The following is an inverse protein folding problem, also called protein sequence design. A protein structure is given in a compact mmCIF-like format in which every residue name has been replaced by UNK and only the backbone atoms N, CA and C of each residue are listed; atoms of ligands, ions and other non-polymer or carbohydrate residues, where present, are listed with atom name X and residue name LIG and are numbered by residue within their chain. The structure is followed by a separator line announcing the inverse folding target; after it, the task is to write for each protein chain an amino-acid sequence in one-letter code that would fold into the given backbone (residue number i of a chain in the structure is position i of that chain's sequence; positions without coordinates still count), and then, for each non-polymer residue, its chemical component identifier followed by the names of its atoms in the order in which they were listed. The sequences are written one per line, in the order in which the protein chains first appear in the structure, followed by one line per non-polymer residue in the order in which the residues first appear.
data_IF_367182272763
#
_entry.id   IF_367182272763
#
_cell.length_a   1.000
_cell.length_b   1.000
_cell.length_c   1.000
_cell.angle_alpha   90.00
_cell.angle_beta   90.00
_cell.angle_gamma   90.00
#
_symmetry.space_group_name_H-M   'P 1'
#
loop_
_entity.id
_entity.type
_entity.pdbx_description
1 polymer ?
#
# COMPACT_ATOMS: atom_id res chain seq x y z
N UNK A 1 35.04 11.72 4.22
CA UNK A 1 34.74 13.23 5.17
C UNK A 1 35.39 13.33 5.79
N UNK A 2 36.47 14.20 6.72
CA UNK A 2 36.80 14.52 7.71
C UNK A 2 36.18 15.07 8.99
N UNK A 3 36.32 14.18 9.79
CA UNK A 3 35.18 14.81 11.11
C UNK A 3 35.58 16.82 11.49
N UNK A 4 34.76 16.70 11.91
CA UNK A 4 35.21 18.73 12.80
C UNK A 4 36.53 18.31 13.58
N UNK A 5 36.55 17.51 14.28
CA UNK A 5 37.91 17.41 15.16
C UNK A 5 38.68 17.52 14.75
N UNK A 6 39.11 16.23 12.97
CA UNK A 6 40.42 16.05 12.40
C UNK A 6 40.50 17.49 11.52
N UNK A 7 39.52 18.30 11.25
CA UNK A 7 39.67 19.65 10.30
C UNK A 7 40.40 20.61 11.75
N UNK A 8 39.53 20.39 12.77
CA UNK A 8 40.72 21.13 13.79
C UNK A 8 41.84 21.36 14.01
N UNK A 9 42.02 19.99 14.35
CA UNK A 9 43.60 19.19 14.40
C UNK A 9 44.40 19.99 13.21
N UNK A 10 44.00 19.76 12.25
CA UNK A 10 44.78 20.67 10.89
C UNK A 10 45.02 21.51 10.52
N UNK A 11 43.98 22.38 11.18
CA UNK A 11 44.23 23.94 11.49
C UNK A 11 45.52 24.29 12.56
N UNK A 12 45.01 23.59 13.53
CA UNK A 12 46.08 23.81 14.86
C UNK A 12 47.96 23.38 14.50
N UNK A 13 47.93 22.70 14.30
CA UNK A 13 48.84 21.73 13.29
C UNK A 13 49.41 22.91 12.09
N UNK A 14 48.43 23.42 11.62
CA UNK A 14 49.27 24.27 10.31
C UNK A 14 49.25 25.26 11.15
N UNK A 15 49.06 25.88 11.45
CA UNK A 15 49.33 27.04 12.81
C UNK A 15 50.54 27.08 13.20
N UNK A 16 50.92 26.00 14.15
CA UNK A 16 51.84 25.60 14.42
C UNK A 16 53.52 25.53 13.69
N UNK A 17 52.96 25.09 12.53
CA UNK A 17 54.13 25.07 11.49
C UNK A 17 53.96 26.65 10.59
N UNK A 18 54.03 27.72 11.28
CA UNK A 18 54.10 29.01 10.69
C UNK A 18 53.30 28.86 9.16
N UNK A 19 51.80 27.93 8.95
CA UNK A 19 50.95 27.92 7.89
C UNK A 19 51.86 27.17 6.54
N UNK A 20 52.61 26.21 6.95
CA UNK A 20 53.43 25.20 6.48
C UNK A 20 52.36 24.02 5.90
N UNK A 21 52.24 24.13 4.25
CA UNK A 21 50.86 22.96 4.27
C UNK A 21 51.82 21.84 3.86
N UNK A 22 53.05 21.82 3.53
CA UNK A 22 53.76 20.11 3.54
C UNK A 22 54.10 19.65 4.40
N UNK A 23 54.47 20.73 5.67
CA UNK A 23 54.95 20.02 7.31
C UNK A 23 53.63 19.30 7.68
N UNK A 24 52.21 20.23 7.72
CA UNK A 24 51.08 19.56 8.04
C UNK A 24 51.10 18.31 7.73
N UNK A 25 50.54 18.27 6.04
CA UNK A 25 49.83 16.93 5.60
C UNK A 25 51.20 16.13 5.68
N UNK A 26 52.60 16.13 5.90
CA UNK A 26 53.49 14.86 5.95
C UNK A 26 53.05 14.49 7.44
N UNK A 27 53.03 15.45 8.65
CA UNK A 27 52.56 14.65 9.87
C UNK A 27 51.29 14.36 10.30
N UNK A 28 50.52 14.72 9.26
CA UNK A 28 49.03 13.87 9.51
C UNK A 28 48.73 13.15 9.00
N UNK A 29 49.36 12.71 7.42
CA UNK A 29 49.18 11.62 6.03
C UNK A 29 47.72 12.32 5.39
N UNK A 30 46.96 13.47 5.84
CA UNK A 30 45.89 14.26 5.35
C UNK A 30 46.35 15.23 5.78
N UNK A 31 44.58 16.10 5.62
CA UNK A 31 44.05 16.29 4.43
C UNK A 31 45.19 17.13 2.55
N UNK A 32 44.14 17.04 1.75
CA UNK A 32 44.87 17.07 0.39
C UNK A 32 45.17 19.18 0.55
N UNK A 33 46.35 19.79 0.30
CA UNK A 33 46.77 21.49 -0.16
C UNK A 33 45.22 22.11 -0.14
N UNK A 34 44.14 21.47 -0.84
CA UNK A 34 43.15 22.20 -1.32
C UNK A 34 42.10 21.82 -0.38
N UNK A 35 42.09 21.19 0.17
CA UNK A 35 41.19 21.11 1.88
C UNK A 35 41.34 21.62 2.93
N UNK A 36 42.87 22.06 3.00
CA UNK A 36 43.60 22.67 3.88
C UNK A 36 43.39 23.75 3.74
N UNK A 37 43.33 24.29 2.83
CA UNK A 37 43.44 25.84 2.06
C UNK A 37 42.02 26.39 2.29
N UNK A 38 41.01 25.78 2.33
CA UNK A 38 39.37 25.66 1.92
C UNK A 38 39.22 26.04 3.61
N UNK A 39 39.52 25.18 4.42
CA UNK A 39 39.35 25.21 5.97
C UNK A 39 40.21 26.33 6.44
N UNK A 40 40.77 26.25 6.09
CA UNK A 40 42.12 27.92 6.87
C UNK A 40 40.95 29.41 6.26
N UNK A 41 40.62 29.08 5.27
CA UNK A 41 39.90 30.25 4.71
C UNK A 41 38.63 29.99 5.06
N UNK A 42 37.56 29.26 5.94
CA UNK A 42 36.66 29.07 6.07
C UNK A 42 36.98 29.85 8.03
N UNK A 43 37.73 29.59 8.68
CA UNK A 43 38.43 30.02 9.81
C UNK A 43 38.59 30.78 9.77
N UNK A 44 39.27 32.11 9.07
CA UNK A 44 39.92 33.27 8.95
C UNK A 44 38.29 34.35 8.78
N UNK A 45 37.13 33.65 8.30
CA UNK A 45 35.78 33.98 7.95
C UNK A 45 35.18 34.29 9.21
N UNK A 46 34.78 33.22 9.66
CA UNK A 46 33.92 32.72 11.05
C UNK A 46 34.52 32.63 12.16
N UNK A 47 36.08 32.45 12.18
CA UNK A 47 36.92 32.01 13.46
C UNK A 47 36.72 30.69 14.01
N UNK A 48 35.46 29.83 13.40
CA UNK A 48 35.52 28.08 13.71
C UNK A 48 34.50 27.44 12.47
N UNK A 49 35.08 26.47 12.58
CA UNK A 49 34.42 25.61 11.21
C UNK A 49 33.22 25.26 11.61
N UNK A 50 32.88 24.49 10.25
CA UNK A 50 31.17 24.54 10.32
C UNK A 50 31.59 22.80 10.46
N UNK A 51 30.62 22.28 11.39
CA UNK A 51 30.62 21.34 12.27
C UNK A 51 29.72 20.07 10.94
N UNK A 52 29.32 20.64 9.96
CA UNK A 52 28.30 19.98 8.78
C UNK A 52 28.89 20.46 7.51
N UNK A 53 29.09 19.65 6.72
CA UNK A 53 29.11 20.86 4.87
C UNK A 53 27.97 20.49 4.40
N UNK A 54 27.53 22.28 4.83
CA UNK A 54 25.82 22.50 4.41
C UNK A 54 26.46 22.60 2.77
N UNK A 55 25.88 22.01 1.70
CA UNK A 55 25.71 21.98 0.13
C UNK A 55 24.96 23.61 0.52
N UNK A 56 25.23 24.33 0.12
CA UNK A 56 24.67 25.62 -0.72
C UNK A 56 23.16 25.74 -1.20
N UNK A 57 21.97 25.64 -0.90
CA UNK A 57 21.21 25.13 -1.22
C UNK A 57 20.99 25.92 -2.68
N UNK A 58 20.33 25.37 -3.88
CA UNK A 58 20.21 26.53 -4.79
C UNK A 58 19.29 27.33 -5.41
N UNK A 59 18.30 27.45 -4.08
CA UNK A 59 17.37 28.61 -4.26
C UNK A 59 17.21 29.27 -2.24
N UNK A 60 17.59 30.80 -2.82
CA UNK A 60 17.07 31.54 -1.09
C UNK A 60 16.10 31.33 -0.80
N UNK A 61 16.10 31.49 0.92
CA UNK A 61 14.72 31.04 1.78
C UNK A 61 13.16 31.90 1.15
N UNK A 62 14.18 33.29 0.69
CA UNK A 62 13.26 34.42 0.03
C UNK A 62 12.36 33.99 -0.83
N UNK A 63 13.28 33.03 -1.94
CA UNK A 63 12.66 32.36 -3.19
C UNK A 63 11.79 31.25 -3.07
N UNK A 64 11.38 30.58 -1.90
CA UNK A 64 11.15 29.43 -1.18
C UNK A 64 9.81 30.09 -0.77
N UNK A 65 9.64 31.42 -0.12
CA UNK A 65 8.74 32.01 0.36
C UNK A 65 7.43 32.30 -0.59
N UNK A 66 8.17 33.04 -1.32
CA UNK A 66 7.43 33.34 -3.34
C UNK A 66 7.23 32.14 -3.55
N UNK A 67 7.67 31.61 -3.65
CA UNK A 67 7.02 30.11 -4.58
C UNK A 67 5.80 29.35 -3.67
N UNK A 68 6.31 29.40 -2.33
CA UNK A 68 4.87 28.67 -1.56
C UNK A 68 3.71 29.83 -1.66
N UNK A 69 4.04 30.86 -1.25
CA UNK A 69 2.66 31.75 -1.19
C UNK A 69 1.73 32.00 -2.44
N UNK A 70 2.43 31.98 -3.41
CA UNK A 70 2.09 32.11 -5.18
C UNK A 70 1.17 30.91 -4.40
N UNK A 71 1.73 29.52 -4.41
CA UNK A 71 1.17 28.47 -4.71
C UNK A 71 -0.98 28.56 -3.85
N UNK A 72 -0.24 28.83 -2.45
CA UNK A 72 -1.08 28.80 -1.51
C UNK A 72 -2.49 30.09 -2.20
N UNK A 73 -2.33 30.90 -2.53
CA UNK A 73 -2.62 32.62 -3.75
C UNK A 73 -3.56 31.98 -4.59
N UNK A 74 -2.83 31.07 -5.22
CA UNK A 74 -3.39 31.42 -6.65
C UNK A 74 -4.44 29.53 -6.86
N UNK A 75 -4.67 28.84 -5.80
CA UNK A 75 -5.22 27.25 -5.49
C UNK A 75 -5.06 25.91 -5.23
N UNK A 76 -3.58 25.97 -5.28
CA UNK A 76 -2.91 25.46 -4.80
C UNK A 76 -2.27 23.93 -5.86
N UNK A 77 -2.12 25.15 -7.46
CA UNK A 77 -1.63 24.20 -8.67
C UNK A 77 0.06 24.49 -8.61
N UNK A 78 0.55 23.22 -8.56
CA UNK A 78 2.05 23.79 -8.90
C UNK A 78 2.52 24.30 -10.11
N UNK A 79 2.06 23.23 -11.27
CA UNK A 79 2.23 23.91 -12.43
C UNK A 79 1.77 25.03 -12.93
N UNK A 80 1.17 26.51 -12.31
CA UNK A 80 0.89 27.23 -12.44
C UNK A 80 2.18 27.69 -11.85
N UNK A 81 2.54 27.73 -10.83
CA UNK A 81 3.61 28.13 -10.02
C UNK A 81 5.13 28.27 -10.70
N UNK A 82 5.09 26.83 -11.18
CA UNK A 82 6.37 27.04 -11.35
C UNK A 82 6.65 27.83 -13.52
N UNK A 83 5.24 27.87 -13.83
CA UNK A 83 5.20 28.61 -15.19
C UNK A 83 5.32 29.52 -14.88
N UNK A 84 5.11 30.66 -14.11
CA UNK A 84 4.96 32.01 -13.69
C UNK A 84 6.36 32.38 -13.27
N UNK A 85 6.97 31.46 -12.18
CA UNK A 85 8.24 31.97 -11.79
C UNK A 85 9.21 31.37 -12.39
N UNK A 86 9.17 30.47 -13.37
CA UNK A 86 10.66 29.81 -14.39
C UNK A 86 11.24 28.99 -13.32
N UNK A 87 11.19 28.72 -11.93
CA UNK A 87 11.30 27.89 -11.31
C UNK A 87 10.66 27.44 -9.70
N UNK A 88 10.75 26.75 -8.95
CA UNK A 88 11.52 25.73 -9.20
C UNK A 88 10.79 24.67 -9.70
N UNK A 89 11.73 23.36 -9.69
CA UNK A 89 10.74 21.92 -10.11
C UNK A 89 9.47 21.68 -8.76
N UNK A 90 8.72 20.75 -9.16
CA UNK A 90 7.45 20.42 -8.59
C UNK A 90 7.85 19.53 -7.64
N UNK A 91 9.17 19.02 -7.43
CA UNK A 91 9.23 18.04 -6.00
C UNK A 91 9.93 18.94 -5.05
N UNK A 92 10.62 19.76 -5.41
CA UNK A 92 11.15 21.28 -4.20
C UNK A 92 10.06 21.96 -3.85
N UNK A 93 9.14 22.63 -4.97
CA UNK A 93 7.84 23.27 -4.37
C UNK A 93 7.37 22.85 -3.05
N UNK A 94 7.02 21.03 -3.77
CA UNK A 94 6.30 20.39 -2.76
C UNK A 94 6.89 20.32 -1.62
N UNK A 95 8.50 20.01 -1.71
CA UNK A 95 8.94 19.54 0.19
C UNK A 95 9.17 21.16 0.17
N UNK A 96 8.88 22.23 -0.07
CA UNK A 96 9.01 23.79 0.36
C UNK A 96 7.59 23.94 1.16
N UNK A 97 6.59 23.25 0.44
CA UNK A 97 5.47 23.64 0.68
C UNK A 97 5.20 22.83 2.44
N UNK A 98 5.60 21.94 2.36
CA UNK A 98 5.83 20.50 3.71
C UNK A 98 6.59 21.28 4.79
N UNK A 99 7.64 21.92 4.58
CA UNK A 99 8.84 22.45 5.42
C UNK A 99 7.93 23.44 5.58
N UNK A 100 7.23 24.75 4.93
CA UNK A 100 6.77 25.82 5.48
C UNK A 100 5.69 25.76 5.99
N UNK A 101 4.25 24.59 5.74
CA UNK A 101 3.29 24.86 5.63
C UNK A 101 2.94 23.43 6.44
N UNK A 102 2.57 22.37 7.01
CA UNK A 102 2.81 21.05 7.27
C UNK A 102 0.84 21.02 7.70
N UNK A 103 0.54 21.12 7.10
CA UNK A 103 -1.07 20.92 7.13
C UNK A 103 -2.09 21.50 6.44
N UNK A 104 -1.86 22.77 5.58
CA UNK A 104 -2.48 23.19 4.35
C UNK A 104 -2.36 22.47 3.01
N UNK A 105 -1.72 21.42 2.79
CA UNK A 105 -1.95 20.63 1.49
C UNK A 105 -3.02 19.65 1.54
N UNK A 106 -3.93 20.19 0.28
CA UNK A 106 -4.38 19.16 -0.08
C UNK A 106 -4.06 16.93 0.15
N UNK A 107 -4.11 16.96 0.54
CA UNK A 107 -4.03 15.01 1.14
C UNK A 107 -4.90 14.92 -0.01
N UNK A 108 -4.56 14.39 -0.71
CA UNK A 108 -5.26 13.19 -1.84
C UNK A 108 -5.65 12.09 -0.87
N UNK A 109 -6.96 12.08 0.04
CA UNK A 109 -7.23 10.51 0.28
C UNK A 109 -7.00 9.93 -0.09
N UNK A 110 -5.67 9.29 0.21
CA UNK A 110 -5.56 7.84 -0.43
C UNK A 110 -7.11 7.12 -0.53
N UNK A 111 -7.09 5.85 -1.20
CA UNK A 111 -7.99 5.21 -1.05
C UNK A 111 -7.88 4.00 -0.12
N UNK A 112 -9.08 4.68 1.06
CA UNK A 112 -8.70 3.98 2.56
C UNK A 112 -8.71 2.29 2.02
N UNK A 113 -7.38 1.42 2.61
CA UNK A 113 -7.44 0.40 2.31
C UNK A 113 -8.01 -0.27 3.88
N UNK A 114 -9.30 -0.63 3.26
CA UNK A 114 -9.80 -1.18 4.12
C UNK A 114 -9.90 -2.90 4.05
N UNK A 115 -9.93 -3.19 5.03
CA UNK A 115 -9.81 -4.43 5.34
C UNK A 115 -11.08 -5.01 4.85
N UNK A 116 -11.13 -6.78 4.10
CA UNK A 116 -12.30 -7.34 3.85
C UNK A 116 -13.72 -7.22 4.87
N UNK A 117 -13.26 -7.55 6.21
CA UNK A 117 -14.28 -7.71 7.21
C UNK A 117 -15.08 -6.43 7.40
N UNK A 118 -14.06 -4.79 6.86
CA UNK A 118 -14.84 -3.68 7.28
C UNK A 118 -15.14 -3.57 5.84
N UNK A 119 -14.88 -3.84 4.39
CA UNK A 119 -16.12 -3.86 3.42
C UNK A 119 -17.49 -4.53 3.65
N UNK A 120 -17.76 -5.62 4.43
CA UNK A 120 -18.09 -6.18 4.56
C UNK A 120 -19.41 -5.74 5.53
N UNK A 121 -18.58 -5.44 6.72
CA UNK A 121 -19.68 -4.47 7.86
C UNK A 121 -19.76 -3.21 6.96
N UNK A 122 -19.43 -2.51 6.22
CA UNK A 122 -19.67 -1.00 5.06
C UNK A 122 -21.12 -1.46 3.87
N UNK A 123 -21.21 -2.84 3.65
CA UNK A 123 -22.33 -3.36 2.53
C UNK A 123 -23.59 -3.34 3.58
N UNK A 124 -23.14 -4.50 4.84
CA UNK A 124 -23.99 -4.48 5.61
C UNK A 124 -25.67 -3.08 5.96
N UNK A 125 -24.38 -2.43 6.53
CA UNK A 125 -25.05 -0.84 6.50
C UNK A 125 -25.37 -0.25 5.75
N UNK A 126 -24.85 -0.31 4.10
CA UNK A 126 -25.73 0.45 3.02
C UNK A 126 -26.80 -0.56 2.49
N UNK A 127 -26.88 -1.59 2.95
CA UNK A 127 -28.40 -2.26 2.64
C UNK A 127 -29.66 -2.05 4.07
N UNK A 128 -28.93 -1.50 5.30
CA UNK A 128 -29.85 -1.02 6.34
C UNK A 128 -31.69 -0.47 5.96
N UNK A 129 -32.09 -0.34 6.38
CA UNK A 129 -33.41 0.46 5.83
C UNK A 129 -33.80 1.94 5.69
N UNK A 130 -32.95 2.66 6.71
CA UNK A 130 -32.50 4.22 6.69
C UNK A 130 -30.91 4.98 6.76
N UNK A 131 -30.43 3.84 6.18
CA UNK A 131 -28.69 4.79 5.56
C UNK A 131 -28.94 5.72 4.32
N UNK A 132 -28.83 6.83 4.88
CA UNK A 132 -27.93 7.98 3.86
C UNK A 132 -26.74 7.62 3.05
N UNK A 133 -27.25 6.93 2.21
CA UNK A 133 -25.62 6.63 1.45
C UNK A 133 -24.28 7.69 1.30
N UNK A 134 -24.99 9.14 1.50
CA UNK A 134 -24.01 10.08 1.48
C UNK A 134 -23.20 10.05 2.68
N UNK A 135 -24.03 9.89 3.95
CA UNK A 135 -23.67 10.28 5.18
C UNK A 135 -22.33 8.76 5.62
N UNK A 136 -23.28 7.83 5.16
CA UNK A 136 -22.24 6.31 5.24
C UNK A 136 -20.93 6.45 4.78
N UNK A 137 -21.30 7.09 3.69
CA UNK A 137 -19.76 7.15 3.08
C UNK A 137 -18.38 8.25 3.36
N UNK A 138 -19.03 9.02 3.90
CA UNK A 138 -18.33 10.30 4.68
C UNK A 138 -17.77 9.95 6.27
N UNK A 139 -18.55 9.24 6.96
CA UNK A 139 -17.88 8.44 8.26
C UNK A 139 -16.72 7.33 8.31
N UNK A 140 -17.35 6.79 6.73
CA UNK A 140 -15.84 5.68 6.61
C UNK A 140 -14.99 6.38 5.85
N UNK A 141 -14.86 7.43 5.49
CA UNK A 141 -13.79 8.60 5.02
C UNK A 141 -13.93 7.67 3.34
N UNK A 142 -14.89 7.11 2.43
CA UNK A 142 -14.84 6.55 1.40
C UNK A 142 -15.89 7.56 0.33
N UNK A 143 -14.99 7.29 -1.25
CA UNK A 143 -16.33 7.84 -2.21
C UNK A 143 -17.53 7.34 -2.10
N UNK A 144 -18.32 7.80 -2.42
CA UNK A 144 -19.85 7.22 -2.44
C UNK A 144 -19.58 6.79 -3.93
N UNK A 145 -18.76 7.05 -4.78
CA UNK A 145 -18.67 6.30 -6.05
C UNK A 145 -18.28 4.63 -5.69
N UNK A 146 -17.17 4.48 -4.72
CA UNK A 146 -16.43 3.15 -3.98
C UNK A 146 -17.63 2.55 -3.85
N UNK A 147 -18.82 2.79 -2.92
CA UNK A 147 -19.54 2.11 -2.29
C UNK A 147 -20.61 1.30 -3.32
N UNK A 148 -20.87 1.95 -4.36
CA UNK A 148 -21.65 1.44 -5.59
C UNK A 148 -20.59 0.45 -6.49
N UNK A 149 -19.15 0.62 -6.76
CA UNK A 149 -18.35 -0.42 -7.16
C UNK A 149 -18.05 -1.54 -6.64
N UNK A 150 -18.21 -1.21 -4.92
CA UNK A 150 -17.96 -2.82 -4.26
C UNK A 150 -19.46 -3.39 -4.20
N UNK A 151 -20.54 -3.24 -4.31
CA UNK A 151 -21.77 -3.47 -4.45
C UNK A 151 -21.71 -4.73 -5.68
N UNK A 152 -21.29 -3.82 -7.02
CA UNK A 152 -21.21 -4.59 -7.98
C UNK A 152 -20.21 -5.16 -7.77
N UNK A 153 -19.32 -5.45 -7.59
CA UNK A 153 -18.31 -6.62 -7.58
C UNK A 153 -18.58 -7.42 -6.25
N UNK A 154 -19.35 -7.07 -5.98
CA UNK A 154 -19.98 -8.62 -4.27
C UNK A 154 -20.85 -8.89 -5.30
N UNK A 155 -21.84 -8.56 -5.41
CA UNK A 155 -23.55 -8.79 -5.53
C UNK A 155 -23.54 -8.57 -7.18
N UNK A 156 -22.87 -8.09 -7.73
CA UNK A 156 -22.93 -7.96 -9.37
C UNK A 156 -24.00 -7.15 -10.03
N UNK A 157 -23.74 -6.04 -10.81
CA UNK A 157 -24.51 -4.96 -11.37
C UNK A 157 -26.15 -5.26 -11.26
N UNK A 158 -26.68 -6.14 -11.67
CA UNK A 158 -27.99 -6.73 -11.35
C UNK A 158 -28.64 -6.65 -9.84
N UNK A 159 -27.94 -6.92 -8.83
CA UNK A 159 -28.41 -6.93 -8.11
C UNK A 159 -29.09 -5.45 -7.10
N UNK A 160 -30.49 -5.82 -6.41
CA UNK A 160 -31.26 -4.59 -6.48
C UNK A 160 -30.64 -3.72 -5.00
N UNK A 161 -31.11 -2.51 -5.51
CA UNK A 161 -30.32 -1.74 -4.20
C UNK A 161 -30.92 -1.66 -3.23
N UNK A 162 -32.45 -1.78 -3.53
CA UNK A 162 -34.02 -1.57 -2.42
C UNK A 162 -34.42 -2.85 -2.59
N UNK A 163 -34.40 -3.88 -2.02
CA UNK A 163 -35.14 -5.08 -1.44
C UNK A 163 -36.65 -4.47 -1.63
N UNK A 164 -37.52 -4.59 -2.87
CA UNK A 164 -38.60 -4.87 -2.82
C UNK A 164 -39.70 -5.94 -2.41
N UNK A 165 -40.97 -6.20 -1.73
CA UNK A 165 -41.32 -7.06 -1.22
C UNK A 165 -41.57 -8.25 -2.40
N UNK A 166 -41.69 -7.36 -3.90
CA UNK A 166 -41.89 -8.42 -4.87
C UNK A 166 -40.06 -9.11 -5.13
N UNK A 167 -39.00 -8.27 -5.40
CA UNK A 167 -37.94 -8.75 -5.36
C UNK A 167 -37.21 -9.72 -4.27
N UNK A 168 -38.14 -9.30 -2.71
CA UNK A 168 -37.91 -11.02 -2.31
C UNK A 168 -39.03 -12.11 -2.27
N UNK A 169 -39.86 -12.28 -3.21
CA UNK A 169 -40.62 -13.35 -3.16
C UNK A 169 -40.33 -13.56 -4.48
N UNK A 170 -39.82 -13.00 -5.33
CA UNK A 170 -38.84 -13.97 -6.62
C UNK A 170 -37.70 -14.50 -6.22
N UNK A 171 -36.56 -14.10 -5.06
CA UNK A 171 -35.52 -14.74 -5.17
C UNK A 171 -35.86 -15.50 -4.15
N UNK A 172 -37.12 -15.57 -3.23
CA UNK A 172 -37.06 -16.59 -2.66
C UNK A 172 -37.74 -17.87 -3.32
N UNK A 173 -38.36 -17.88 -4.24
CA UNK A 173 -39.08 -18.80 -5.18
C UNK A 173 -37.66 -19.52 -6.31
N UNK A 174 -36.85 -18.82 -6.52
CA UNK A 174 -36.11 -18.90 -7.52
C UNK A 174 -35.04 -20.43 -6.30
N UNK A 175 -34.56 -19.61 -5.05
CA UNK A 175 -33.92 -20.23 -4.27
C UNK A 175 -34.95 -21.65 -3.67
N UNK A 176 -35.91 -21.44 -3.61
CA UNK A 176 -36.53 -22.87 -3.35
C UNK A 176 -36.80 -23.61 -4.84
N UNK A 177 -36.66 -23.70 -5.98
CA UNK A 177 -36.36 -24.28 -7.20
C UNK A 177 -35.31 -25.04 -6.77
N UNK A 178 -34.04 -24.08 -6.37
CA UNK A 178 -32.69 -24.94 -6.97
C UNK A 178 -32.50 -25.51 -5.73
N UNK A 179 -33.01 -25.59 -4.91
CA UNK A 179 -33.21 -26.34 -3.22
C UNK A 179 -33.86 -27.61 -3.31
N UNK A 180 -34.94 -27.45 -4.49
CA UNK A 180 -35.75 -28.51 -4.96
C UNK A 180 -34.60 -29.51 -5.57
N UNK A 181 -34.05 -28.94 -6.72
CA UNK A 181 -33.11 -29.78 -7.75
C UNK A 181 -32.14 -29.91 -7.31
N UNK A 182 -31.45 -29.28 -6.03
CA UNK A 182 -30.01 -30.09 -5.23
C UNK A 182 -30.68 -31.50 -4.54
N UNK A 183 -31.95 -31.21 -3.25
CA UNK A 183 -32.25 -32.45 -3.15
C UNK A 183 -32.61 -33.19 -4.06
N UNK A 184 -33.18 -33.30 -5.02
CA UNK A 184 -33.09 -34.34 -5.91
C UNK A 184 -31.91 -35.17 -6.43
N UNK A 185 -30.87 -33.88 -7.02
CA UNK A 185 -29.31 -34.57 -7.28
C UNK A 185 -28.84 -35.19 -5.91
N UNK A 186 -28.88 -34.59 -4.44
CA UNK A 186 -28.55 -35.35 -3.37
C UNK A 186 -29.44 -36.40 -3.57
N UNK A 187 -30.71 -37.02 -3.74
CA UNK A 187 -31.35 -38.15 -3.64
C UNK A 187 -30.52 -39.25 -4.30
N UNK A 188 -30.38 -39.23 -5.98
CA UNK A 188 -30.12 -39.74 -6.92
C UNK A 188 -28.22 -40.26 -6.27
N UNK A 189 -27.43 -39.36 -6.28
CA UNK A 189 -26.23 -39.66 -5.51
C UNK A 189 -26.34 -40.49 -4.55
N UNK A 190 -27.53 -40.66 -3.82
CA UNK A 190 -27.58 -41.30 -2.51
C UNK A 190 -27.67 -42.99 -3.18
N UNK A 191 -28.55 -42.65 -4.14
CA UNK A 191 -29.13 -44.16 -4.69
C UNK A 191 -27.68 -44.69 -5.51
N UNK A 192 -26.90 -44.23 -5.88
CA UNK A 192 -26.04 -44.53 -7.02
C UNK A 192 -24.69 -44.69 -6.20
N UNK A 193 -24.83 -44.44 -4.60
CA UNK A 193 -23.62 -44.54 -4.08
C UNK A 193 -24.07 -46.03 -2.91
N UNK A 194 -25.27 -46.29 -3.17
CA UNK A 194 -25.92 -47.18 -2.39
C UNK A 194 -25.97 -48.90 -2.99
N UNK A 195 -25.94 -48.65 -4.60
CA UNK A 195 -26.10 -49.61 -6.12
C UNK A 195 -24.43 -49.86 -6.20
N UNK A 196 -23.35 -49.14 -6.00
CA UNK A 196 -22.29 -49.10 -6.16
C UNK A 196 -21.56 -50.42 -4.75
N UNK A 197 -22.03 -49.61 -3.54
CA UNK A 197 -21.87 -50.56 -1.82
C UNK A 197 -22.28 -51.96 -2.21
N UNK A 198 -23.81 -52.08 -2.75
CA UNK A 198 -23.95 -53.78 -3.18
C UNK A 198 -23.26 -54.19 -4.05
N UNK A 199 -22.72 -53.29 -5.34
CA UNK A 199 -22.36 -54.64 -5.94
C UNK A 199 -20.90 -54.24 -5.79
N UNK A 200 -20.01 -53.71 -4.63
CA UNK A 200 -18.40 -54.07 -3.70
C UNK A 200 -19.12 -55.18 -2.90
N UNK A 201 -20.05 -55.26 -2.18
CA UNK A 201 -20.58 -56.42 -1.34
C UNK A 201 -20.97 -57.64 -2.14
N UNK A 202 -21.33 -57.37 -3.19
CA UNK A 202 -21.69 -59.19 -3.98
C UNK A 202 -20.15 -59.15 -4.49
N UNK A 203 -19.07 -58.41 -4.76
CA UNK A 203 -18.16 -58.63 -5.67
C UNK A 203 -17.27 -59.52 -4.59
N UNK A 204 -17.14 -58.88 -3.22
CA UNK A 204 -16.42 -59.72 -1.72
C UNK A 204 -17.00 -60.75 -1.52
N UNK A 205 -18.70 -61.15 -1.85
CA UNK A 205 -19.40 -62.68 -1.47
C UNK A 205 -18.65 -63.17 -2.59
N UNK A 206 -18.20 -62.92 -3.73
CA UNK A 206 -18.24 -63.71 -4.87
C UNK A 206 -16.22 -64.31 -5.06
N UNK A 207 -16.09 -63.39 -4.49
CA UNK A 207 -14.00 -63.44 -4.40
C UNK A 207 -14.60 -64.66 -3.03
N UNK A 208 -15.56 -64.37 -2.74
CA UNK A 208 -15.51 -66.15 -1.48
C UNK A 208 -15.76 -67.17 -1.72
N UNK A 209 -15.53 -67.75 -3.11
CA UNK A 209 -15.37 -69.13 -3.50
C UNK A 209 -14.43 -69.86 -3.09
N UNK A 210 -14.58 -70.39 -1.69
CA UNK A 210 -13.86 -71.62 -0.76
C UNK A 210 -13.89 -72.11 -1.43
N UNK A 211 -13.15 -72.69 -2.63
CA UNK A 211 -12.36 -73.49 -2.80
C UNK A 211 -12.29 -74.90 -2.65
N UNK A 212 -12.20 -74.98 -0.71
CA UNK A 212 -12.04 -75.83 -0.12
C UNK A 212 -13.13 -76.77 -0.07
N UNK A 213 -14.56 -76.38 -0.13
CA UNK A 213 -15.86 -76.82 -0.33
C UNK A 213 -16.41 -77.40 -1.40
N UNK A 214 -16.23 -77.65 -2.15
CA UNK A 214 -16.46 -77.82 -3.66
C UNK A 214 -16.07 -79.64 -3.64
N UNK A 215 -17.43 -80.39 -3.76
CA UNK A 215 -17.23 -81.76 -3.84
C UNK A 215 -16.36 -82.30 -5.17
N UNK A 216 -15.84 -83.29 -5.60
CA UNK A 216 -14.57 -83.78 -7.05
C UNK A 216 -15.69 -83.50 -7.53
N UNK A 217 -17.10 -83.87 -7.47
CA UNK A 217 -17.84 -84.08 -8.85
C UNK A 217 -17.77 -82.47 -9.72
N UNK A 218 -17.68 -81.19 -8.96
CA UNK A 218 -17.62 -80.31 -9.70
C UNK A 218 -16.02 -79.61 -10.12
N UNK A 219 -15.43 -80.55 -9.81
CA UNK A 219 -13.87 -80.25 -10.10
C UNK A 219 -13.42 -80.08 -11.28
N UNK A 220 -14.23 -80.67 -12.34
CA UNK A 220 -14.48 -81.67 -13.67
C UNK A 220 -15.10 -81.35 -15.03
N UNK A 221 -15.82 -80.25 -14.48
CA UNK A 221 -16.06 -79.72 -15.93
C UNK A 221 -15.54 -78.57 -15.95
#
# INVERSE_FOLDING_TARGET
MFSHEERVKAIQLFLKYDCSYAATIRELGYPSVGALRKWYNEYLISGALHLEHRKKSKYSEEQKRVAVNHYFEYGQCYARTIRLLGYPNRESLRHWCEELAPGARKLRKSAVKLTQDQKDNVLKKFYAPQANRKSLAEAEGISRVTLYQWKDMYLGRGFPLRMTQENQEEQKELLLTEVKELQKQVHQLQLEKALLEGATELLKKEEGINLLQLTNQEKTR
#
